data_IF_215960227473
#
_entry.id   IF_215960227473
#
_cell.length_a   1.000
_cell.length_b   1.000
_cell.length_c   1.000
_cell.angle_alpha   90.00
_cell.angle_beta   90.00
_cell.angle_gamma   90.00
#
_symmetry.space_group_name_H-M   'P 1'
#
loop_
_entity.id
_entity.type
_entity.pdbx_description
1 polymer ?
#
# COMPACT_ATOMS: atom_id res chain seq x y z
N UNK A 1 13.16 3.72 -6.24
CA UNK A 1 12.21 4.99 -5.66
C UNK A 1 11.84 3.70 -5.12
N UNK A 2 11.38 4.08 -3.20
CA UNK A 2 10.83 3.31 -2.31
C UNK A 2 9.61 3.69 -1.83
N UNK A 3 8.19 2.50 -1.89
CA UNK A 3 6.98 2.89 -1.93
C UNK A 3 6.55 1.44 -1.05
N UNK A 4 5.50 2.17 0.44
CA UNK A 4 4.74 1.33 0.47
C UNK A 4 3.09 0.99 0.47
N UNK A 5 2.88 0.33 0.12
CA UNK A 5 1.61 0.25 -0.48
C UNK A 5 0.36 -0.43 0.12
N UNK A 6 -0.60 0.45 0.71
CA UNK A 6 -1.39 -0.07 1.26
C UNK A 6 -2.46 -1.31 0.75
N UNK A 7 -3.29 -2.00 1.41
CA UNK A 7 -4.22 -3.58 0.63
C UNK A 7 -4.90 -2.73 0.31
N UNK A 8 -5.33 -1.83 0.07
CA UNK A 8 -6.58 -1.15 -1.06
C UNK A 8 -5.67 -1.29 -2.23
N UNK A 9 -4.53 -0.61 -2.04
CA UNK A 9 -4.11 -0.87 -3.70
C UNK A 9 -3.43 -1.85 -3.89
N UNK A 10 -3.43 -2.29 -3.58
CA UNK A 10 -2.61 -4.18 -3.79
C UNK A 10 -3.14 -5.39 -3.77
N UNK A 11 -5.14 -5.21 -3.48
CA UNK A 11 -5.98 -6.14 -3.75
C UNK A 11 -6.69 -5.49 -5.52
N UNK A 12 -6.07 -4.21 -5.91
CA UNK A 12 -6.75 -4.01 -7.06
C UNK A 12 -5.87 -4.89 -8.29
N UNK A 13 -4.56 -5.37 -7.69
CA UNK A 13 -3.50 -6.25 -8.48
C UNK A 13 -3.98 -7.64 -9.35
N UNK A 14 -5.03 -8.14 -8.04
CA UNK A 14 -5.75 -9.60 -8.68
C UNK A 14 -7.65 -9.18 -8.90
N UNK A 15 -8.13 -8.35 -9.18
CA UNK A 15 -9.39 -7.41 -9.81
C UNK A 15 -9.03 -6.97 -10.91
N UNK A 16 -8.58 -6.79 -11.56
CA UNK A 16 -7.98 -6.26 -12.55
C UNK A 16 -8.88 -7.36 -14.39
N UNK A 17 -10.05 -8.31 -13.83
CA UNK A 17 -10.95 -8.24 -14.78
C UNK A 17 -11.83 -7.87 -14.51
N UNK A 18 -12.27 -7.18 -13.16
CA UNK A 18 -14.12 -6.87 -13.01
C UNK A 18 -13.80 -5.05 -13.49
N UNK A 19 -14.97 -5.00 -14.14
CA UNK A 19 -15.27 -3.52 -14.43
C UNK A 19 -15.85 -2.71 -13.90
N UNK A 20 -15.72 -2.99 -12.26
CA UNK A 20 -16.21 -1.67 -11.41
C UNK A 20 -14.81 -1.69 -10.73
N UNK A 21 -13.63 -1.82 -11.06
CA UNK A 21 -12.45 -1.49 -10.22
C UNK A 21 -12.37 -0.32 -10.50
N UNK A 22 -11.68 0.73 -9.81
CA UNK A 22 -11.35 2.31 -10.59
C UNK A 22 -9.98 2.23 -9.94
N UNK A 23 -9.35 2.92 -10.79
CA UNK A 23 -7.93 3.50 -10.70
C UNK A 23 -6.93 2.01 -11.06
N UNK A 24 -7.10 1.31 -12.04
CA UNK A 24 -6.69 0.00 -12.34
C UNK A 24 -5.12 0.16 -12.82
N UNK A 25 -5.00 1.35 -13.84
CA UNK A 25 -4.23 1.50 -14.48
C UNK A 25 -3.09 2.25 -13.47
N UNK A 26 -3.01 3.29 -12.75
CA UNK A 26 -2.44 3.57 -11.35
C UNK A 26 -1.75 2.02 -10.68
N UNK A 27 -2.39 1.28 -10.33
CA UNK A 27 -2.26 0.37 -9.54
C UNK A 27 -1.30 -0.50 -10.53
N UNK A 28 -2.13 -0.80 -11.72
CA UNK A 28 -0.82 -1.86 -12.52
C UNK A 28 0.99 -0.57 -13.12
N UNK A 29 0.44 0.57 -12.79
CA UNK A 29 1.94 0.83 -13.22
C UNK A 29 2.71 0.41 -11.76
N UNK A 30 2.60 0.80 -10.25
CA UNK A 30 2.87 0.37 -9.26
C UNK A 30 3.59 -0.93 -9.68
N UNK A 31 2.55 -2.24 -9.75
CA UNK A 31 3.22 -3.24 -9.68
C UNK A 31 4.07 -3.58 -11.02
N UNK A 32 4.04 -2.79 -12.14
CA UNK A 32 5.20 -2.79 -13.17
C UNK A 32 6.27 -2.14 -12.60
N UNK A 33 6.42 -1.37 -11.87
CA UNK A 33 7.28 -0.72 -11.27
C UNK A 33 8.41 -1.41 -10.62
N UNK A 34 7.20 -2.26 -9.58
CA UNK A 34 7.41 -3.37 -8.67
C UNK A 34 8.73 -4.64 -9.59
N UNK A 35 7.91 -5.31 -10.25
CA UNK A 35 8.62 -5.92 -11.28
C UNK A 35 9.54 -5.91 -12.41
N UNK A 36 9.86 -4.46 -12.46
CA UNK A 36 10.54 -4.12 -13.22
C UNK A 36 12.25 -3.87 -12.20
N UNK A 37 11.67 -3.76 -10.82
CA UNK A 37 12.78 -3.16 -9.79
C UNK A 37 13.19 -1.79 -9.98
N UNK A 38 12.35 -0.57 -10.67
CA UNK A 38 12.21 0.67 -10.16
C UNK A 38 11.59 0.92 -8.99
N UNK A 39 10.75 0.38 -8.27
CA UNK A 39 10.15 0.30 -7.30
C UNK A 39 10.75 -0.80 -5.84
N UNK A 40 11.51 -0.33 -4.85
CA UNK A 40 11.68 -1.05 -4.28
C UNK A 40 10.30 -1.16 -2.98
N UNK A 41 9.48 -2.49 -2.53
CA UNK A 41 8.75 -2.22 -1.92
C UNK A 41 8.90 -2.73 -0.63
N UNK A 42 8.54 -1.83 0.58
CA UNK A 42 8.45 -1.81 2.03
C UNK A 42 7.66 -2.42 2.58
N UNK A 43 6.87 -3.20 3.33
CA UNK A 43 5.55 -3.11 3.66
C UNK A 43 5.80 -3.83 5.27
N UNK A 44 4.25 -3.33 5.91
CA UNK A 44 4.46 -3.64 7.65
C UNK A 44 3.97 -5.43 7.44
N UNK A 45 4.12 -5.90 8.71
CA UNK A 45 4.11 -7.18 9.10
C UNK A 45 2.58 -7.38 8.75
N UNK A 46 1.29 -6.97 8.50
CA UNK A 46 -0.03 -7.49 8.44
C UNK A 46 -0.41 -7.56 6.67
N UNK A 47 0.52 -7.11 6.09
CA UNK A 47 0.22 -6.88 4.80
C UNK A 47 -0.89 -8.35 3.89
N UNK A 48 0.32 -9.31 4.03
CA UNK A 48 -0.28 -10.49 3.61
C UNK A 48 -1.73 -10.85 3.50
N UNK A 49 -1.89 -10.88 5.42
CA UNK A 49 -3.15 -11.17 5.92
C UNK A 49 -3.89 -10.33 5.58
N UNK A 50 -3.84 -9.27 5.31
CA UNK A 50 -4.62 -7.83 5.13
C UNK A 50 -5.45 -8.29 3.56
N UNK A 51 -4.58 -8.28 2.12
CA UNK A 51 -4.87 -8.80 1.33
C UNK A 51 -5.19 -10.03 0.98
N UNK A 52 -5.10 -10.90 1.49
CA UNK A 52 -5.60 -12.34 2.18
C UNK A 52 -7.21 -12.50 2.15
N UNK A 53 -7.08 -11.53 3.67
CA UNK A 53 -8.77 -11.60 4.05
C UNK A 53 -9.18 -10.67 3.35
N UNK A 54 -8.98 -9.86 2.19
CA UNK A 54 -9.42 -9.22 1.21
C UNK A 54 -10.39 -10.81 -0.31
N UNK A 55 -8.89 -10.88 -0.93
CA UNK A 55 -9.31 -12.28 -1.92
C UNK A 55 -9.87 -13.58 -1.28
N UNK A 56 -10.30 -13.53 -0.14
CA UNK A 56 -10.78 -15.15 0.42
C UNK A 56 -12.42 -13.95 0.90
N UNK A 57 -12.89 -13.05 0.60
CA UNK A 57 -14.41 -12.24 0.94
C UNK A 57 -14.53 -12.27 -0.52
N UNK A 58 -14.08 -11.53 -1.32
CA UNK A 58 -14.04 -11.08 -2.65
C UNK A 58 -13.97 -12.04 -3.77
N UNK A 59 -12.88 -13.00 -3.69
CA UNK A 59 -12.77 -13.93 -4.79
C UNK A 59 -12.13 -15.30 -4.62
N UNK A 60 -13.31 -16.51 -3.66
CA UNK A 60 -12.82 -17.49 -2.88
C UNK A 60 -12.50 -18.47 -3.92
N UNK A 61 -12.99 -18.42 -5.02
CA UNK A 61 -13.10 -19.56 -6.00
C UNK A 61 -11.23 -19.26 -6.72
N UNK A 62 -10.37 -18.14 -6.65
CA UNK A 62 -9.21 -17.78 -7.13
C UNK A 62 -8.12 -17.82 -5.22
N UNK A 63 -8.44 -17.22 -4.49
CA UNK A 63 -7.89 -16.89 -3.45
C UNK A 63 -6.79 -17.37 -3.11
N UNK A 64 -6.55 -19.03 -3.62
CA UNK A 64 -5.15 -19.57 -3.37
C UNK A 64 -4.06 -19.16 -4.21
N UNK A 65 -4.52 -19.31 -5.60
CA UNK A 65 -3.94 -18.90 -6.75
C UNK A 65 -3.31 -17.16 -6.84
N UNK A 66 -4.35 -16.63 -6.45
CA UNK A 66 -3.44 -15.12 -5.66
C UNK A 66 -2.46 -15.26 -4.72
N UNK A 67 -2.87 -15.33 -3.18
CA UNK A 67 -1.87 -15.67 -2.48
C UNK A 67 -1.02 -16.06 -3.37
N UNK A 68 -0.33 -17.07 -3.99
CA UNK A 68 0.64 -17.78 -4.61
C UNK A 68 1.71 -16.47 -5.39
N UNK A 69 0.44 -15.52 -6.32
CA UNK A 69 0.99 -14.82 -6.86
C UNK A 69 1.56 -13.46 -6.11
N UNK A 70 0.80 -13.17 -5.31
CA UNK A 70 1.25 -11.79 -4.04
C UNK A 70 2.68 -12.77 -2.93
N UNK A 71 2.49 -13.22 -3.30
CA UNK A 71 4.09 -13.90 -2.40
C UNK A 71 5.06 -14.62 -2.87
N UNK A 72 4.89 -14.60 -4.60
CA UNK A 72 6.13 -14.17 -5.82
C UNK A 72 6.40 -12.43 -5.74
N UNK A 73 5.59 -11.46 -5.28
CA UNK A 73 5.91 -10.14 -5.38
C UNK A 73 7.21 -10.00 -4.34
N UNK A 74 7.99 -9.60 -5.12
CA UNK A 74 9.46 -9.07 -4.10
C UNK A 74 9.15 -7.80 -3.61
N UNK A 75 9.26 -8.00 -1.79
CA UNK A 75 9.16 -6.70 -0.98
C UNK A 75 9.59 -7.20 0.31
N UNK A 76 10.37 -6.15 1.22
CA UNK A 76 10.74 -6.69 2.27
C UNK A 76 9.63 -6.29 3.65
N UNK A 77 9.87 -6.59 5.06
CA UNK A 77 9.06 -6.15 6.19
C UNK A 77 10.11 -5.30 7.16
N UNK A 78 9.38 -4.58 7.11
CA UNK A 78 9.76 -3.69 8.54
C UNK A 78 8.60 -3.77 9.78
N UNK A 79 8.97 -4.36 10.87
CA UNK A 79 8.13 -4.82 12.22
C UNK A 79 8.96 -4.21 13.60
N UNK A 80 9.79 -3.32 12.87
CA UNK A 80 10.46 -2.67 14.78
C UNK A 80 10.07 -2.27 15.19
N UNK A 81 9.93 -1.78 16.26
CA UNK A 81 9.99 -0.98 17.73
C UNK A 81 9.42 0.31 17.26
N UNK A 82 10.44 0.93 16.63
CA UNK A 82 10.38 2.46 16.19
C UNK A 82 8.68 2.55 14.87
N UNK A 83 8.55 1.61 13.92
CA UNK A 83 7.82 1.44 13.51
C UNK A 83 6.36 1.56 14.09
N UNK A 84 5.93 0.41 14.64
CA UNK A 84 5.03 0.06 15.60
C UNK A 84 5.16 1.68 16.72
N UNK A 85 5.96 2.16 17.30
CA UNK A 85 5.94 3.85 17.88
C UNK A 85 4.97 4.71 17.26
N UNK A 86 5.67 4.59 15.99
CA UNK A 86 5.41 5.88 15.10
C UNK A 86 3.76 5.26 14.61
N UNK A 87 3.34 4.18 14.52
CA UNK A 87 1.61 3.94 14.33
C UNK A 87 1.10 3.91 15.30
N UNK A 88 1.17 3.48 16.51
CA UNK A 88 0.26 4.08 17.67
C UNK A 88 0.72 5.42 17.88
N UNK A 89 1.61 6.52 17.79
CA UNK A 89 1.35 8.31 17.63
C UNK A 89 0.36 8.48 16.64
N UNK A 90 0.48 8.01 15.46
CA UNK A 90 -0.32 8.11 14.10
C UNK A 90 -1.77 7.77 14.55
N UNK A 91 -2.05 6.89 15.21
CA UNK A 91 -3.61 6.12 15.43
C UNK A 91 -4.32 7.04 16.16
N UNK A 92 -3.39 7.60 17.32
CA UNK A 92 -4.09 8.19 18.38
C UNK A 92 -4.31 9.75 17.86
N UNK A 93 -3.03 10.29 17.23
CA UNK A 93 -3.31 11.73 16.19
C UNK A 93 -4.31 11.60 15.53
N UNK A 94 -4.82 10.60 14.81
CA UNK A 94 -5.52 10.91 13.39
C UNK A 94 -6.75 9.88 14.00
N UNK A 95 -7.33 9.59 15.33
CA UNK A 95 -8.10 8.85 15.99
C UNK A 95 -8.47 7.64 14.32
N UNK A 96 -7.73 6.97 13.87
CA UNK A 96 -7.52 5.84 12.97
C UNK A 96 -6.99 4.47 13.82
N UNK A 97 -7.64 3.68 12.66
CA UNK A 97 -6.86 1.80 13.23
C UNK A 97 -5.58 2.14 13.01
N UNK A 98 -4.86 1.36 13.86
CA UNK A 98 -3.57 1.12 13.93
C UNK A 98 -2.85 0.35 12.93
N UNK A 99 -3.96 -0.45 12.42
CA UNK A 99 -2.92 -1.66 11.19
C UNK A 99 -3.10 -0.85 10.02
N UNK A 100 -3.82 0.55 9.63
CA UNK A 100 -3.97 1.65 8.34
C UNK A 100 -2.49 2.30 8.58
N UNK A 101 -2.53 3.20 10.18
CA UNK A 101 -1.60 3.70 10.36
C UNK A 101 -0.01 3.21 10.59
N UNK A 102 -0.50 1.26 10.38
CA UNK A 102 1.30 0.65 10.43
C UNK A 102 1.64 1.32 8.74
N UNK A 103 0.66 0.98 7.86
CA UNK A 103 1.63 1.53 6.38
C UNK A 103 2.65 3.08 6.22
N UNK A 104 1.45 3.72 7.09
CA UNK A 104 1.78 5.15 7.14
C UNK A 104 3.54 5.02 7.91
N UNK A 105 3.11 4.05 8.76
CA UNK A 105 4.33 4.52 10.33
C UNK A 105 6.01 3.88 9.48
N UNK A 106 5.71 2.68 8.51
CA UNK A 106 6.88 2.22 7.29
C UNK A 106 7.16 3.43 6.68
N UNK A 107 6.40 3.95 5.94
CA UNK A 107 6.57 4.91 5.12
C UNK A 107 7.39 6.54 5.91
N UNK A 108 6.77 6.59 6.73
CA UNK A 108 7.88 8.00 7.39
C UNK A 108 9.49 7.51 8.21
N UNK A 109 9.29 5.89 8.59
CA UNK A 109 10.55 5.63 9.35
C UNK A 109 11.27 4.85 8.26
N UNK A 110 11.00 4.81 7.40
CA UNK A 110 11.91 4.61 5.61
C UNK A 110 12.61 5.87 5.22
N UNK A 111 13.77 6.41 5.24
CA UNK A 111 13.96 7.57 4.47
C UNK A 111 13.78 6.97 3.13
N UNK A 112 13.22 8.11 2.11
CA UNK A 112 12.52 8.53 1.00
C UNK A 112 11.36 7.80 0.53
N UNK A 113 10.86 6.56 1.68
CA UNK A 113 9.43 6.04 0.98
C UNK A 113 8.46 6.89 1.03
N UNK A 114 7.31 6.47 0.36
CA UNK A 114 5.81 7.17 0.63
C UNK A 114 5.15 6.41 0.46
N UNK A 115 4.28 6.60 1.06
CA UNK A 115 2.66 5.50 1.00
C UNK A 115 2.10 5.51 0.39
N UNK A 116 1.45 5.02 -0.79
CA UNK A 116 -0.02 5.48 -1.37
C UNK A 116 -0.66 4.66 -1.15
N UNK A 117 -1.81 4.99 -0.64
CA UNK A 117 -3.09 4.57 -0.51
C UNK A 117 -4.26 4.71 -1.53
N UNK A 118 -5.37 4.04 -1.73
CA UNK A 118 -6.26 4.10 -2.37
C UNK A 118 -7.52 4.57 -1.40
N UNK A 119 -7.13 4.41 0.15
CA UNK A 119 -8.36 5.19 0.99
C UNK A 119 -8.38 6.03 0.97
N UNK A 120 -9.67 6.73 0.84
CA UNK A 120 -10.03 8.16 0.47
C UNK A 120 -10.05 8.71 1.96
N UNK A 121 -11.06 7.77 2.97
CA UNK A 121 -11.13 8.37 3.98
C UNK A 121 -9.51 8.30 5.01
N UNK A 122 -8.62 7.40 4.79
CA UNK A 122 -7.37 7.45 5.43
C UNK A 122 -6.76 9.07 4.72
N UNK A 123 -6.66 9.48 3.41
CA UNK A 123 -6.00 10.36 3.03
C UNK A 123 -6.84 11.67 3.62
N UNK A 124 -8.09 11.46 3.67
CA UNK A 124 -8.49 12.95 4.51
C UNK A 124 -8.27 13.25 5.74
N UNK A 125 -8.20 12.34 6.47
CA UNK A 125 -7.41 12.01 8.05
C UNK A 125 -6.18 12.34 8.15
N UNK A 126 -5.16 12.04 7.32
CA UNK A 126 -3.90 12.16 7.24
C UNK A 126 -3.20 13.28 6.38
N UNK A 127 -4.10 14.43 6.14
CA UNK A 127 -3.90 15.48 5.38
C UNK A 127 -3.02 16.45 5.26
N UNK A 128 -2.40 16.88 7.07
CA UNK A 128 -1.51 17.55 6.97
C UNK A 128 -0.10 16.74 7.50
N UNK A 129 -0.13 15.50 6.93
CA UNK A 129 0.65 14.54 7.43
C UNK A 129 1.73 14.49 6.09
N UNK A 130 3.02 14.34 6.17
CA UNK A 130 4.29 13.96 5.21
C UNK A 130 4.37 12.41 4.99
N UNK A 131 4.35 12.19 3.67
CA UNK A 131 4.96 11.09 2.93
C UNK A 131 3.67 10.03 2.76
N UNK A 132 2.48 10.57 2.54
CA UNK A 132 1.42 9.76 2.08
C UNK A 132 0.68 10.78 0.74
N UNK A 133 0.67 9.82 -0.67
CA UNK A 133 -0.20 10.16 -1.39
C UNK A 133 -1.46 9.24 -1.90
N UNK A 134 -2.52 9.46 -2.57
CA UNK A 134 -3.31 8.75 -3.11
C UNK A 134 -2.60 7.95 -4.21
N UNK A 135 -3.36 6.86 -4.39
CA UNK A 135 -3.28 6.38 -5.88
C UNK A 135 -3.17 6.80 -7.17
N UNK A 136 -4.20 7.86 -7.17
CA UNK A 136 -3.70 8.68 -8.29
C UNK A 136 -2.79 9.52 -8.40
N UNK A 137 -2.31 9.95 -7.34
CA UNK A 137 -1.13 10.85 -7.22
C UNK A 137 0.44 10.29 -7.36
N UNK A 138 0.18 8.88 -7.48
CA UNK A 138 1.50 7.98 -7.70
C UNK A 138 1.28 7.84 -8.92
N UNK A 139 1.15 8.64 -9.98
CA UNK A 139 1.44 8.84 -11.20
C UNK A 139 2.49 10.12 -11.36
N UNK A 140 2.43 11.09 -10.84
CA UNK A 140 3.34 12.04 -10.74
C UNK A 140 4.35 11.49 -10.10
N UNK A 141 4.47 10.97 -9.20
CA UNK A 141 5.49 9.96 -8.56
C UNK A 141 6.37 9.49 -8.87
N UNK A 142 5.80 8.33 -9.76
CA UNK A 142 6.93 7.49 -10.38
C UNK A 142 7.20 7.78 -12.09
N UNK A 143 6.61 8.93 -12.36
CA UNK A 143 7.06 9.45 -13.40
C UNK A 143 8.01 10.31 -13.17
N UNK A 144 8.07 11.02 -12.23
CA UNK A 144 9.15 12.19 -11.77
C UNK A 144 8.83 13.16 -12.34
N UNK A 145 7.58 13.62 -12.35
CA UNK A 145 7.12 14.92 -13.17
C UNK A 145 7.05 15.19 -11.55
N UNK A 146 7.54 16.98 -11.34
CA UNK A 146 7.37 17.91 -10.46
C UNK A 146 6.20 18.17 -10.43
N UNK A 147 5.01 18.22 -9.37
CA UNK A 147 4.13 19.21 -9.45
C UNK A 147 4.30 20.62 -9.73
#
# INVERSE_FOLDING_TARGET
>A
MKLVVDASVAVKWFFRDRTDESQMDEALNVLSGVATGAIELIQPPHFVAEVSAVLAREAPEHAQRDLRDLQDILFSIRDDAAVYARAMKLAIQLDHHLFDTLYHAVALETPGAVLVTADRRYLAKAKAEDRVCSLTGSRALISGERP
#
